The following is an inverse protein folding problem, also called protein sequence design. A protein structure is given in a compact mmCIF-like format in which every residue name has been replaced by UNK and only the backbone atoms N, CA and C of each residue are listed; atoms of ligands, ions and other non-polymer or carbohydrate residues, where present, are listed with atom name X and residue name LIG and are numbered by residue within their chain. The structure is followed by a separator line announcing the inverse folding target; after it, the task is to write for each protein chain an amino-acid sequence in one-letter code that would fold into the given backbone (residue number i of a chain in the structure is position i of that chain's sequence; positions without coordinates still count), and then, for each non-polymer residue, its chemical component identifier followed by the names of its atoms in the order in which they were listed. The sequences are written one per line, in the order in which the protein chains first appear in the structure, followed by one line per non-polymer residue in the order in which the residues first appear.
data_IF_215574841781
#
_entry.id   IF_215574841781
#
_cell.length_a   1.000
_cell.length_b   1.000
_cell.length_c   1.000
_cell.angle_alpha   90.00
_cell.angle_beta   90.00
_cell.angle_gamma   90.00
#
_symmetry.space_group_name_H-M   'P 1'
#
loop_
_entity.id
_entity.type
_entity.pdbx_description
1 polymer ?
#
# COMPACT_ATOMS: atom_id res chain seq x y z
N UNK A 1 39.71 10.78 -44.61
CA UNK A 1 38.75 9.26 -44.39
C UNK A 1 38.66 9.72 -42.73
N UNK A 2 37.84 11.02 -42.64
CA UNK A 2 37.88 10.96 -40.27
C UNK A 2 36.57 11.76 -40.05
N UNK A 3 35.36 11.16 -40.64
CA UNK A 3 34.12 10.85 -40.28
C UNK A 3 33.88 9.38 -40.12
N UNK A 4 34.65 8.61 -38.61
CA UNK A 4 33.94 7.58 -38.47
C UNK A 4 34.36 7.29 -36.78
N UNK A 5 35.49 7.87 -36.34
CA UNK A 5 35.86 8.07 -34.94
C UNK A 5 35.35 9.22 -33.70
N UNK A 6 33.95 9.56 -34.12
CA UNK A 6 33.37 10.69 -33.06
C UNK A 6 31.86 9.93 -32.58
N UNK A 7 31.78 9.22 -32.96
CA UNK A 7 30.51 8.51 -32.67
C UNK A 7 30.56 7.29 -31.44
N UNK A 8 31.11 7.26 -31.48
CA UNK A 8 31.70 6.28 -29.67
C UNK A 8 31.70 6.84 -28.88
N UNK A 9 32.22 7.95 -28.82
CA UNK A 9 32.06 8.99 -27.52
C UNK A 9 31.00 9.47 -26.66
N UNK A 10 29.75 10.03 -27.35
CA UNK A 10 28.76 10.12 -27.29
C UNK A 10 27.96 9.47 -26.73
N UNK A 11 28.06 8.18 -26.44
CA UNK A 11 27.11 7.17 -25.85
C UNK A 11 27.31 6.82 -24.75
N UNK A 12 28.51 7.07 -23.75
CA UNK A 12 29.21 7.07 -22.54
C UNK A 12 28.63 8.48 -21.66
N UNK A 13 28.50 9.16 -22.45
CA UNK A 13 27.62 10.25 -21.50
C UNK A 13 26.46 10.43 -21.22
N UNK A 14 25.63 9.70 -21.25
CA UNK A 14 24.05 9.23 -21.21
C UNK A 14 24.10 8.69 -20.00
N UNK A 15 24.26 9.59 -18.56
CA UNK A 15 23.72 8.52 -17.32
C UNK A 15 22.27 7.90 -17.67
N UNK A 16 22.44 6.55 -17.52
CA UNK A 16 21.35 5.75 -17.74
C UNK A 16 20.56 6.39 -15.74
N UNK A 17 19.47 6.86 -16.18
CA UNK A 17 18.77 7.38 -14.84
C UNK A 17 18.30 6.21 -14.84
N UNK A 18 18.39 4.94 -14.45
CA UNK A 18 16.80 3.75 -14.26
C UNK A 18 16.77 4.20 -12.58
N UNK A 19 15.39 5.59 -13.10
CA UNK A 19 15.01 5.44 -11.83
C UNK A 19 13.90 4.62 -11.30
N UNK A 20 14.41 3.80 -10.19
CA UNK A 20 13.21 3.34 -9.45
C UNK A 20 11.90 3.52 -8.86
N UNK A 21 11.21 3.54 -9.79
CA UNK A 21 9.96 4.54 -9.34
C UNK A 21 9.13 3.80 -8.41
N UNK A 22 9.43 3.90 -6.99
CA UNK A 22 8.59 2.98 -6.17
C UNK A 22 6.95 4.23 -5.87
N UNK A 23 6.09 3.78 -6.16
CA UNK A 23 4.50 4.03 -5.87
C UNK A 23 4.24 4.26 -4.88
N UNK A 24 3.18 4.81 -3.94
CA UNK A 24 2.82 4.69 -2.96
C UNK A 24 1.55 5.16 -2.74
N UNK A 25 0.79 4.41 -2.21
CA UNK A 25 -0.79 5.14 -2.32
C UNK A 25 -1.09 5.02 -0.08
N UNK A 26 -1.92 6.22 -0.05
CA UNK A 26 -2.12 6.38 1.36
C UNK A 26 -3.64 6.69 1.41
N UNK A 27 -4.46 5.74 2.55
CA UNK A 27 -5.18 5.62 2.88
C UNK A 27 -5.59 5.74 4.07
N UNK A 28 -6.75 6.93 4.68
CA UNK A 28 -7.21 7.12 5.91
C UNK A 28 -8.76 6.56 5.98
N UNK A 29 -8.15 5.87 7.20
CA UNK A 29 -9.38 4.63 7.81
C UNK A 29 -10.01 5.18 8.86
N UNK A 30 -11.29 5.01 9.05
CA UNK A 30 -11.90 5.12 10.81
C UNK A 30 -12.80 3.80 10.79
N UNK A 31 -13.00 3.44 12.26
CA UNK A 31 -13.34 2.15 12.27
C UNK A 31 -14.82 2.21 12.19
N UNK A 32 -15.94 0.87 11.72
CA UNK A 32 -17.39 1.28 11.87
C UNK A 32 -17.87 1.00 12.92
N UNK A 33 -17.55 0.92 14.39
CA UNK A 33 -18.37 0.37 15.31
C UNK A 33 -17.70 1.05 16.42
N UNK A 34 -17.85 1.31 17.82
CA UNK A 34 -17.43 2.00 18.89
C UNK A 34 -17.10 3.29 18.57
N UNK A 35 -16.26 3.49 20.03
CA UNK A 35 -15.36 4.84 19.86
C UNK A 35 -14.49 5.13 18.10
N UNK A 36 -14.25 6.09 17.83
CA UNK A 36 -14.01 5.85 16.66
C UNK A 36 -12.30 5.75 16.86
N UNK A 37 -11.72 4.48 15.74
CA UNK A 37 -10.41 4.41 15.79
C UNK A 37 -9.97 4.68 14.37
N UNK A 38 -8.66 5.72 14.50
CA UNK A 38 -8.43 7.01 13.10
C UNK A 38 -7.17 5.84 12.84
N UNK A 39 -6.83 5.31 11.55
CA UNK A 39 -5.64 4.68 11.09
C UNK A 39 -5.23 5.15 9.42
N UNK A 40 -3.95 5.30 9.57
CA UNK A 40 -3.66 5.46 8.40
C UNK A 40 -2.56 4.33 8.05
N UNK A 41 -3.05 3.72 6.80
CA UNK A 41 -2.47 3.14 5.91
C UNK A 41 -1.81 3.50 4.18
N UNK A 42 -0.50 3.02 4.78
CA UNK A 42 0.32 3.77 3.48
C UNK A 42 1.20 2.20 2.75
N UNK A 43 0.82 2.45 1.57
CA UNK A 43 1.35 1.31 0.76
C UNK A 43 2.49 1.58 -0.30
N UNK A 44 3.56 0.65 -0.54
CA UNK A 44 4.56 1.01 -1.62
C UNK A 44 4.85 -0.56 -2.27
N UNK A 45 4.68 0.21 -3.73
CA UNK A 45 5.44 -0.89 -4.81
C UNK A 45 6.24 -0.89 -5.86
N UNK A 46 7.04 -1.26 -6.06
CA UNK A 46 8.44 -1.36 -6.47
C UNK A 46 7.75 -2.28 -7.79
N UNK A 47 7.55 -1.77 -8.68
CA UNK A 47 7.45 -2.94 -9.83
C UNK A 47 8.23 -3.72 -10.65
N UNK A 48 9.40 -3.23 -10.65
CA UNK A 48 10.52 -3.65 -11.31
C UNK A 48 11.41 -5.04 -10.50
N UNK A 49 10.80 -4.85 -9.20
CA UNK A 49 11.63 -6.18 -8.03
C UNK A 49 10.70 -6.68 -7.64
N UNK A 50 9.33 -5.93 -8.31
CA UNK A 50 7.64 -6.92 -7.84
C UNK A 50 7.91 -6.78 -5.85
N UNK A 51 8.53 -5.73 -5.45
CA UNK A 51 8.13 -5.68 -3.89
C UNK A 51 7.61 -4.76 -3.13
N UNK A 52 7.02 -5.35 -2.10
CA UNK A 52 5.29 -4.82 -1.85
C UNK A 52 5.61 -4.41 -0.60
N UNK A 53 5.66 -3.44 -0.18
CA UNK A 53 5.78 -3.16 2.05
C UNK A 53 4.48 -2.08 2.08
N UNK A 54 3.66 -2.19 3.47
CA UNK A 54 2.98 -1.05 4.13
C UNK A 54 3.52 -0.89 5.37
N UNK A 55 2.66 0.32 6.09
CA UNK A 55 2.43 0.38 7.16
C UNK A 55 1.29 0.56 7.78
N UNK A 56 0.62 0.42 8.74
CA UNK A 56 -0.28 0.97 9.66
C UNK A 56 0.02 2.07 10.25
N UNK A 57 -0.36 3.29 10.87
CA UNK A 57 -0.51 4.57 12.04
C UNK A 57 -1.78 4.66 12.68
N UNK A 58 -1.95 4.49 13.64
CA UNK A 58 -3.29 5.02 14.65
C UNK A 58 -2.54 6.37 14.92
N UNK A 59 -4.26 7.03 14.82
CA UNK A 59 -4.15 8.28 15.19
C UNK A 59 -2.89 8.60 16.20
N UNK A 60 -3.25 7.89 17.93
CA UNK A 60 -3.28 7.99 18.62
C UNK A 60 -1.64 7.29 19.60
N UNK A 61 -0.90 6.42 17.84
CA UNK A 61 0.36 6.07 17.92
C UNK A 61 1.05 6.77 17.64
N UNK A 62 2.30 6.79 18.50
CA UNK A 62 3.93 7.26 18.01
C UNK A 62 4.47 6.85 17.07
N UNK A 63 4.53 5.79 16.54
CA UNK A 63 5.58 4.62 15.85
C UNK A 63 3.82 4.28 14.87
N UNK A 64 4.52 3.75 13.43
CA UNK A 64 4.13 2.93 12.79
C UNK A 64 4.32 1.50 12.54
N UNK A 65 3.29 0.83 12.39
CA UNK A 65 3.18 -0.73 12.45
C UNK A 65 3.71 -0.96 11.24
N UNK A 66 4.71 -2.04 11.17
CA UNK A 66 5.04 -2.27 9.43
C UNK A 66 4.28 -3.67 9.02
N UNK A 67 3.91 -3.60 7.98
CA UNK A 67 3.15 -4.55 7.47
C UNK A 67 4.32 -5.70 6.43
N UNK A 68 3.53 -6.95 5.99
CA UNK A 68 4.17 -7.67 5.37
C UNK A 68 3.20 -8.49 4.42
N UNK A 69 3.38 -7.63 2.63
CA UNK A 69 2.17 -8.66 1.85
C UNK A 69 1.93 -9.76 2.12
N UNK A 70 1.01 -10.79 2.10
CA UNK A 70 1.12 -12.04 2.34
C UNK A 70 0.16 -12.44 1.52
N UNK A 71 -0.72 -11.97 0.51
CA UNK A 71 -1.24 -12.23 -0.44
C UNK A 71 -2.05 -11.25 -1.53
N UNK A 72 -2.24 -10.89 -2.55
CA UNK A 72 -2.98 -10.29 -3.55
C UNK A 72 -3.48 -11.40 -4.58
N UNK A 73 -4.76 -10.91 -4.94
CA UNK A 73 -5.10 -11.95 -5.76
C UNK A 73 -6.54 -10.73 -6.39
N UNK A 74 -6.08 -11.02 -7.95
CA UNK A 74 -7.30 -10.05 -8.91
C UNK A 74 -8.06 -10.96 -9.18
N UNK A 75 -9.39 -10.91 -8.77
CA UNK A 75 -10.52 -11.72 -9.85
C UNK A 75 -10.94 -10.35 -10.59
N UNK A 76 -10.94 -11.22 -11.85
CA UNK A 76 -11.91 -10.17 -13.02
C UNK A 76 -13.02 -10.63 -12.94
N UNK A 77 -13.90 -9.63 -11.95
CA UNK A 77 -15.30 -9.97 -12.09
C UNK A 77 -15.98 -9.99 -13.29
N UNK A 78 -15.51 -9.49 -14.66
CA UNK A 78 -16.25 -9.78 -15.83
C UNK A 78 -15.48 -8.93 -16.55
N UNK A 79 -15.43 -9.04 -18.24
CA UNK A 79 -14.66 -8.43 -19.01
C UNK A 79 -14.86 -7.05 -19.19
N UNK A 80 -16.50 -6.48 -18.59
CA UNK A 80 -16.55 -5.44 -18.27
C UNK A 80 -16.38 -4.32 -16.98
N UNK A 81 -15.98 -5.07 -16.08
CA UNK A 81 -16.11 -4.79 -14.92
C UNK A 81 -14.55 -4.32 -14.67
N UNK A 82 -14.62 -3.28 -13.44
CA UNK A 82 -13.50 -2.96 -12.97
C UNK A 82 -13.15 -4.12 -11.81
N UNK A 83 -11.48 -4.60 -12.07
CA UNK A 83 -10.40 -5.38 -11.41
C UNK A 83 -10.95 -5.50 -9.63
N UNK A 84 -11.53 -6.59 -9.46
CA UNK A 84 -11.04 -6.63 -7.97
C UNK A 84 -10.00 -7.33 -7.54
N UNK A 85 -9.72 -6.67 -6.46
CA UNK A 85 -8.28 -7.18 -5.45
C UNK A 85 -8.94 -7.03 -4.51
N UNK A 86 -8.13 -8.10 -4.05
CA UNK A 86 -8.02 -8.98 -2.73
C UNK A 86 -6.73 -8.58 -1.97
N UNK A 87 -5.99 -7.69 -0.98
CA UNK A 87 -5.09 -8.14 -0.35
C UNK A 87 -4.63 -8.27 0.90
N UNK A 88 -4.44 -9.30 1.39
CA UNK A 88 -3.76 -9.54 2.57
C UNK A 88 -2.14 -9.38 3.29
N UNK A 89 -2.48 -8.41 4.05
CA UNK A 89 -1.38 -7.71 4.83
C UNK A 89 -1.09 -8.90 6.65
N UNK A 90 0.12 -8.82 6.80
CA UNK A 90 -0.01 -9.43 7.97
C UNK A 90 0.68 -8.03 8.96
N UNK A 91 0.32 -7.71 10.17
CA UNK A 91 0.83 -7.02 10.78
C UNK A 91 2.16 -7.32 11.44
N UNK A 92 3.13 -7.12 11.85
CA UNK A 92 4.57 -7.30 12.83
C UNK A 92 4.42 -6.14 13.37
N UNK A 93 4.10 -6.45 15.10
CA UNK A 93 4.48 -6.19 16.33
C UNK A 93 5.60 -6.90 17.21
N UNK A 94 6.63 -5.56 17.81
CA UNK A 94 7.82 -6.26 18.35
C UNK A 94 7.70 -7.62 17.90
N UNK A 95 8.37 -7.55 16.88
CA UNK A 95 8.87 -9.09 15.86
C UNK A 95 7.93 -10.25 15.58
N UNK A 96 6.19 -10.27 15.72
CA UNK A 96 5.57 -11.13 16.05
C UNK A 96 4.32 -10.57 15.14
N UNK A 97 3.89 -11.65 14.25
CA UNK A 97 2.79 -11.78 13.54
C UNK A 97 1.94 -11.44 14.05
N UNK A 98 1.08 -10.50 14.81
CA UNK A 98 -0.24 -9.86 15.89
C UNK A 98 -1.25 -10.07 15.11
N UNK A 99 -1.49 -10.17 13.77
CA UNK A 99 -2.77 -9.63 13.12
C UNK A 99 -3.09 -9.64 11.48
N UNK A 100 -4.07 -9.67 10.89
CA UNK A 100 -3.64 -9.34 9.21
C UNK A 100 -4.89 -7.93 9.11
N UNK A 101 -4.61 -7.69 8.03
CA UNK A 101 -5.74 -6.55 6.96
C UNK A 101 -6.06 -7.39 5.60
N UNK A 102 -6.70 -7.23 5.99
CA UNK A 102 -7.76 -7.99 4.74
C UNK A 102 -8.60 -6.37 4.07
N UNK A 103 -8.00 -5.62 2.87
CA UNK A 103 -8.70 -5.03 1.53
C UNK A 103 -9.30 -5.25 0.80
N UNK A 104 -10.54 -5.22 0.51
CA UNK A 104 -11.03 -5.48 -1.34
C UNK A 104 -10.84 -4.21 -1.65
N UNK A 105 -10.30 -4.01 -3.11
CA UNK A 105 -10.42 -2.61 -3.45
C UNK A 105 -11.22 -3.20 -5.14
N UNK A 106 -11.60 -1.83 -5.49
CA UNK A 106 -12.25 -2.06 -6.83
C UNK A 106 -12.25 -0.89 -7.84
N UNK A 107 -11.22 -0.56 -8.47
CA UNK A 107 -10.67 0.33 -9.18
C UNK A 107 -9.71 1.24 -8.59
N UNK A 108 -10.06 1.87 -8.06
CA UNK A 108 -9.74 3.15 -6.83
C UNK A 108 -10.30 3.00 -5.52
N UNK A 109 -11.42 2.96 -5.52
CA UNK A 109 -11.88 2.09 -4.36
C UNK A 109 -11.88 1.17 -3.09
N UNK A 110 -12.10 1.41 -1.84
CA UNK A 110 -11.55 0.35 -1.36
C UNK A 110 -12.95 0.25 -0.26
N UNK A 111 -13.92 -1.02 -0.80
CA UNK A 111 -15.05 -2.04 -0.88
C UNK A 111 -14.98 -2.14 0.77
N UNK A 112 -13.91 -3.17 1.03
CA UNK A 112 -13.45 -3.61 1.99
C UNK A 112 -12.26 -3.27 2.69
N UNK A 113 -12.46 -3.41 4.40
CA UNK A 113 -11.04 -3.18 5.23
C UNK A 113 -10.95 -3.83 6.29
N UNK A 114 -10.61 -4.97 7.01
CA UNK A 114 -11.14 -5.47 8.18
C UNK A 114 -9.60 -6.26 8.63
N UNK A 115 -9.35 -5.57 10.06
CA UNK A 115 -8.50 -6.20 10.75
C UNK A 115 -9.07 -7.61 11.53
N UNK A 116 -8.16 -8.43 11.88
CA UNK A 116 -8.10 -9.43 12.71
C UNK A 116 -7.32 -9.78 13.57
N UNK A 117 -7.39 -9.62 14.64
CA UNK A 117 -5.80 -9.90 15.74
C UNK A 117 -6.11 -11.20 15.89
N UNK A 118 -4.84 -11.92 15.96
CA UNK A 118 -4.52 -13.29 15.68
C UNK A 118 -4.74 -13.81 16.99
N UNK A 119 -4.42 -13.08 18.11
CA UNK A 119 -4.24 -13.53 19.77
C UNK A 119 -5.95 -13.10 20.31
N UNK A 120 -6.89 -11.87 19.73
CA UNK A 120 -7.97 -12.11 20.47
C UNK A 120 -9.07 -12.66 19.43
N UNK A 121 -9.01 -13.07 18.22
CA UNK A 121 -9.78 -13.00 17.17
C UNK A 121 -10.68 -12.43 17.16
N UNK A 122 -10.21 -11.53 17.06
CA UNK A 122 -11.76 -10.06 17.25
C UNK A 122 -11.38 -9.42 15.93
N UNK A 123 -12.25 -9.07 15.21
CA UNK A 123 -12.16 -8.15 14.22
C UNK A 123 -12.44 -6.86 14.14
N UNK A 124 -12.03 -6.13 13.53
CA UNK A 124 -12.59 -4.47 13.26
C UNK A 124 -12.77 -4.00 11.82
N UNK A 125 -14.07 -3.35 11.76
CA UNK A 125 -13.98 -2.86 10.32
C UNK A 125 -13.78 -1.58 10.16
N UNK A 126 -13.31 -1.20 9.01
CA UNK A 126 -12.95 0.29 8.75
C UNK A 126 -13.53 1.00 7.04
N UNK A 127 -14.00 1.56 7.36
CA UNK A 127 -14.41 2.39 6.07
C UNK A 127 -13.25 3.36 5.70
N UNK A 128 -13.10 3.67 4.06
CA UNK A 128 -12.44 5.16 3.79
C UNK A 128 -13.18 6.46 4.55
N UNK A 129 -12.25 6.95 5.28
CA UNK A 129 -12.42 8.59 5.37
C UNK A 129 -11.90 9.93 4.36
N UNK A 130 -12.28 10.02 3.41
CA UNK A 130 -11.85 10.57 2.18
C UNK A 130 -11.51 12.34 3.22
N UNK A 131 -12.41 12.46 3.99
CA UNK A 131 -12.13 14.05 4.04
C UNK A 131 -11.37 14.13 4.88
N UNK A 132 -10.63 13.15 5.76
CA UNK A 132 -9.30 13.29 6.82
C UNK A 132 -8.23 13.42 5.91
N UNK A 133 -7.99 12.97 4.22
CA UNK A 133 -6.84 13.27 3.12
C UNK A 133 -6.38 14.40 2.73
N UNK A 134 -5.25 14.60 3.36
CA UNK A 134 -4.71 15.89 3.24
C UNK A 134 -3.36 15.96 3.01
N UNK A 135 -3.05 16.63 1.75
CA UNK A 135 -1.80 16.72 1.02
C UNK A 135 -0.84 15.09 0.99
N UNK A 136 -1.28 14.29 1.10
CA UNK A 136 -1.69 12.82 1.04
C UNK A 136 -0.84 12.32 2.21
N UNK A 137 -1.33 12.57 3.48
CA UNK A 137 -1.24 12.43 4.42
C UNK A 137 -2.68 12.24 5.53
N UNK A 138 -2.50 11.65 6.24
CA UNK A 138 -4.34 11.49 7.20
C UNK A 138 -4.01 12.45 8.49
N UNK A 139 -4.96 13.53 8.27
CA UNK A 139 -5.30 14.70 9.48
C UNK A 139 -6.83 14.42 9.61
N UNK A 140 -6.54 13.84 11.50
CA UNK A 140 -7.56 13.99 11.82
C UNK A 140 -8.23 14.94 13.17
#
# INVERSE_FOLDING_TARGET
MLIKSTFATALFLLPLVASAEVTSETFCFTSTSGKPINLEMRTYYDASSKFSSAFVKYQNSKQPIPLVLANSEGEPLSKDAPDQETTTWIEIYNGQATGQYEMITHGTNVSSMVYTNKKKNQTTGFLLNTNAIAQGVCKW
#
